data_IF_876699641799
#
_entry.id   IF_876699641799
#
_cell.length_a   1.000
_cell.length_b   1.000
_cell.length_c   1.000
_cell.angle_alpha   90.00
_cell.angle_beta   90.00
_cell.angle_gamma   90.00
#
_symmetry.space_group_name_H-M   'P 1'
#
loop_
_entity.id
_entity.type
_entity.pdbx_description
1 polymer ?
#
# COMPACT_ATOMS: atom_id res chain seq x y z
N UNK A 1 -12.38 -17.77 15.56
CA UNK A 1 -10.83 -17.91 14.56
C UNK A 1 -11.28 -16.35 13.84
N UNK A 2 -10.30 -16.35 13.51
CA UNK A 2 -9.72 -15.24 12.82
C UNK A 2 -9.29 -15.71 11.45
N UNK A 3 -10.41 -14.65 10.68
CA UNK A 3 -10.60 -15.02 9.09
C UNK A 3 -8.82 -14.64 8.62
N UNK A 4 -8.53 -15.57 8.08
CA UNK A 4 -6.84 -15.51 7.38
C UNK A 4 -7.32 -14.88 6.13
N UNK A 5 -7.19 -13.45 6.36
CA UNK A 5 -7.30 -12.33 5.15
C UNK A 5 -6.08 -12.60 4.12
N UNK A 6 -6.26 -13.16 3.11
CA UNK A 6 -5.39 -13.25 1.69
C UNK A 6 -4.17 -11.99 1.85
N UNK A 7 -3.16 -12.44 1.91
CA UNK A 7 -1.92 -11.55 2.19
C UNK A 7 -1.64 -11.42 0.49
N UNK A 8 -0.97 -10.42 0.70
CA UNK A 8 -0.70 -10.11 -0.67
C UNK A 8 1.35 -9.07 -0.69
N UNK A 9 2.01 -9.36 -1.56
CA UNK A 9 3.36 -8.61 -1.47
C UNK A 9 3.31 -7.38 -1.38
N UNK A 10 3.35 -6.38 0.17
CA UNK A 10 3.29 -4.81 -0.04
C UNK A 10 3.69 -3.76 -1.28
N UNK A 11 5.14 -4.62 -1.57
CA UNK A 11 5.50 -4.01 -2.85
C UNK A 11 4.61 -4.16 -4.52
N UNK A 12 3.84 -5.20 -4.34
CA UNK A 12 3.05 -5.11 -5.71
C UNK A 12 1.53 -4.17 -5.63
N UNK A 13 1.14 -4.46 -4.49
CA UNK A 13 0.05 -2.98 -3.54
C UNK A 13 0.75 -1.79 -4.45
N UNK A 14 2.45 -1.57 -3.57
CA UNK A 14 2.89 -0.41 -3.95
C UNK A 14 2.86 0.27 -5.91
N UNK A 15 3.34 -1.19 -6.25
CA UNK A 15 3.77 -1.11 -7.64
C UNK A 15 2.01 -0.79 -8.59
N UNK A 16 0.65 -1.24 -7.97
CA UNK A 16 -0.08 -1.26 -8.88
C UNK A 16 -0.69 0.25 -8.15
N UNK A 17 -0.77 0.71 -7.19
CA UNK A 17 -1.26 2.29 -6.93
C UNK A 17 -0.15 3.05 -7.76
N UNK A 18 0.62 3.28 -7.79
CA UNK A 18 1.42 3.74 -8.99
C UNK A 18 1.32 3.72 -10.43
N UNK A 19 0.72 2.44 -10.43
CA UNK A 19 0.01 2.23 -12.16
C UNK A 19 -0.82 2.89 -12.19
N UNK A 20 -2.01 2.73 -11.42
CA UNK A 20 -3.35 3.73 -10.86
C UNK A 20 -2.84 5.39 -11.22
N UNK A 21 -1.63 5.99 -10.96
CA UNK A 21 -1.89 7.20 -10.39
C UNK A 21 -1.81 8.19 -8.93
N UNK A 22 -1.45 6.96 -8.39
CA UNK A 22 -0.81 7.02 -7.30
C UNK A 22 0.81 7.60 -7.11
N UNK A 23 1.10 8.90 -6.39
CA UNK A 23 2.10 9.40 -6.15
C UNK A 23 2.63 9.06 -4.41
N UNK A 24 4.08 8.89 -4.42
CA UNK A 24 4.46 8.45 -2.65
C UNK A 24 4.17 10.01 -2.73
N UNK A 25 3.69 10.70 -1.42
CA UNK A 25 4.10 11.73 -0.84
C UNK A 25 5.12 11.29 0.30
N UNK A 26 5.23 10.55 0.94
CA UNK A 26 6.25 10.55 1.64
C UNK A 26 6.45 9.00 2.72
N UNK A 27 7.58 8.80 2.95
CA UNK A 27 8.23 7.32 3.52
C UNK A 27 8.43 7.93 5.42
N UNK A 28 7.78 6.98 5.97
CA UNK A 28 8.16 6.94 7.78
C UNK A 28 8.04 5.52 8.18
N UNK A 29 9.38 4.87 8.32
CA UNK A 29 9.62 3.81 8.35
C UNK A 29 9.14 2.69 7.41
N UNK A 30 8.46 1.79 7.69
CA UNK A 30 7.49 0.99 7.06
C UNK A 30 6.34 1.50 5.87
N UNK A 31 5.75 2.75 6.53
CA UNK A 31 4.27 3.25 5.88
C UNK A 31 5.02 4.02 4.55
N UNK A 32 4.13 3.75 3.82
CA UNK A 32 4.55 4.42 2.51
C UNK A 32 3.61 5.19 2.05
N UNK A 33 3.18 7.02 2.03
CA UNK A 33 1.80 7.37 1.77
C UNK A 33 1.82 8.17 0.67
N UNK A 34 1.07 7.71 -0.08
CA UNK A 34 0.68 8.18 -1.46
C UNK A 34 -0.93 8.86 -1.94
N UNK A 35 -0.76 9.69 -3.08
CA UNK A 35 -2.23 10.30 -3.08
C UNK A 35 -1.77 10.68 -4.34
N UNK A 36 -3.76 10.37 -5.01
CA UNK A 36 -3.49 10.57 -6.28
C UNK A 36 -3.96 11.96 -6.64
N UNK A 37 -3.25 12.72 -8.01
CA UNK A 37 -2.81 14.10 -8.06
C UNK A 37 -4.19 14.33 -8.34
N UNK A 38 -4.89 14.36 -9.55
CA UNK A 38 -6.02 14.68 -10.03
C UNK A 38 -7.11 14.09 -9.00
N UNK A 39 -7.39 13.12 -8.85
CA UNK A 39 -8.68 12.39 -7.38
C UNK A 39 -8.33 12.88 -6.22
N UNK A 40 -7.58 13.34 -5.70
CA UNK A 40 -6.96 13.50 -4.38
C UNK A 40 -6.96 12.89 -3.18
N UNK A 41 -7.68 11.33 -4.14
CA UNK A 41 -7.14 9.93 -2.94
C UNK A 41 -6.22 9.53 -2.09
N UNK A 42 -6.26 9.22 -0.95
CA UNK A 42 -4.83 9.22 -0.12
C UNK A 42 -4.86 7.65 0.45
N UNK A 43 -3.83 7.37 0.73
CA UNK A 43 -3.65 6.14 1.16
C UNK A 43 -2.18 5.97 1.73
N UNK A 44 -2.10 4.76 2.57
CA UNK A 44 -0.71 4.27 3.06
C UNK A 44 -0.41 2.93 3.28
N UNK A 45 0.38 2.29 2.04
CA UNK A 45 1.13 1.30 2.41
C UNK A 45 2.39 0.53 3.51
N UNK A 46 2.20 -0.36 4.13
CA UNK A 46 3.20 -0.24 5.62
C UNK A 46 3.92 -1.91 4.86
N UNK A 47 4.96 -1.11 4.27
CA UNK A 47 6.18 -2.62 4.01
C UNK A 47 7.01 -2.98 4.99
N UNK A 48 6.80 -4.08 5.47
CA UNK A 48 7.61 -4.77 6.38
C UNK A 48 9.33 -6.01 5.59
N UNK A 49 9.68 -5.38 4.93
CA UNK A 49 10.45 -6.24 4.33
C UNK A 49 10.39 -6.51 3.09
N UNK A 50 10.91 -7.99 3.16
CA UNK A 50 10.35 -9.06 1.68
C UNK A 50 9.03 -9.92 2.35
N UNK A 51 8.43 -9.09 3.44
CA UNK A 51 7.04 -9.73 4.08
C UNK A 51 5.66 -9.54 3.38
N UNK A 52 5.18 -10.37 3.29
CA UNK A 52 3.52 -10.11 3.29
C UNK A 52 2.50 -8.63 3.91
N UNK A 53 1.04 -8.02 3.41
CA UNK A 53 0.49 -7.41 3.94
C UNK A 53 -1.15 -8.05 3.92
N UNK A 54 -1.51 -8.16 4.92
CA UNK A 54 -2.74 -8.17 4.84
C UNK A 54 -3.63 -7.40 4.36
N UNK A 55 -4.80 -7.78 3.07
CA UNK A 55 -5.54 -7.28 2.74
C UNK A 55 -6.71 -6.81 3.60
N UNK A 56 -7.16 -6.04 3.88
CA UNK A 56 -8.56 -5.91 4.31
C UNK A 56 -9.65 -5.38 3.08
N UNK A 57 -10.75 -6.04 2.69
CA UNK A 57 -11.43 -5.87 1.92
C UNK A 57 -12.97 -5.16 2.32
#
# INVERSE_FOLDING_TARGET
MAERLRSCKGREVLRKLQKAGFVVLRVKGSAHYLRHPQTGRFTSVHLHGAGEIPVAL
#
